data_IF_119024579005
#
_entry.id   IF_119024579005
#
_cell.length_a   1.000
_cell.length_b   1.000
_cell.length_c   1.000
_cell.angle_alpha   90.00
_cell.angle_beta   90.00
_cell.angle_gamma   90.00
#
_symmetry.space_group_name_H-M   'P 1'
#
loop_
_entity.id
_entity.type
_entity.pdbx_description
1 polymer ?
#
# COMPACT_ATOMS: atom_id res chain seq x y z
N UNK A 1 15.12 -26.32 -4.27
CA UNK A 1 15.30 -25.99 -5.80
C UNK A 1 15.48 -24.05 -5.39
N UNK A 2 16.42 -24.30 -6.26
CA UNK A 2 16.96 -22.40 -6.31
C UNK A 2 16.25 -21.94 -7.19
N UNK A 3 15.39 -21.07 -6.79
CA UNK A 3 14.72 -20.01 -7.54
C UNK A 3 15.54 -18.52 -7.83
N UNK A 4 15.65 -18.56 -9.15
CA UNK A 4 16.41 -17.47 -9.46
C UNK A 4 15.39 -16.64 -10.01
N UNK A 5 15.10 -15.58 -9.31
CA UNK A 5 14.08 -14.85 -9.64
C UNK A 5 14.60 -13.44 -10.14
N UNK A 6 14.36 -12.88 -10.77
CA UNK A 6 14.52 -11.63 -11.65
C UNK A 6 13.65 -10.78 -10.92
N UNK A 7 14.14 -9.74 -9.35
CA UNK A 7 13.14 -8.99 -8.42
C UNK A 7 14.05 -7.66 -8.40
N UNK A 8 13.24 -6.46 -9.04
CA UNK A 8 14.11 -5.23 -9.01
C UNK A 8 14.03 -4.74 -7.45
N UNK A 9 15.41 -3.97 -7.06
CA UNK A 9 15.27 -3.65 -6.09
C UNK A 9 14.40 -2.54 -5.67
N UNK A 10 13.97 -2.12 -4.38
CA UNK A 10 12.67 -1.47 -3.98
C UNK A 10 13.11 -0.08 -4.44
N UNK A 11 14.31 0.11 -3.89
CA UNK A 11 15.25 1.64 -4.29
C UNK A 11 14.56 2.09 -6.12
N UNK A 12 15.10 0.98 -6.36
CA UNK A 12 14.43 1.53 -8.01
C UNK A 12 13.27 2.28 -8.64
N UNK A 13 12.03 2.12 -8.04
CA UNK A 13 10.94 2.60 -8.00
C UNK A 13 9.96 3.17 -6.72
N UNK A 14 10.83 3.03 -5.21
CA UNK A 14 10.00 3.41 -4.00
C UNK A 14 11.51 4.12 -3.27
N UNK A 15 11.41 5.47 -3.36
CA UNK A 15 12.19 5.87 -2.39
C UNK A 15 11.64 6.61 -0.70
N UNK A 16 12.00 5.88 0.10
CA UNK A 16 11.64 5.97 1.50
C UNK A 16 12.77 6.51 2.26
N UNK A 17 13.95 6.82 1.89
CA UNK A 17 14.83 7.61 2.42
C UNK A 17 15.52 6.99 3.74
N UNK A 18 15.43 7.71 4.68
CA UNK A 18 15.86 7.37 6.10
C UNK A 18 14.58 6.62 7.01
N UNK A 19 13.32 6.83 6.39
CA UNK A 19 11.98 6.55 7.00
C UNK A 19 11.57 5.10 6.76
N UNK A 20 11.02 4.98 7.71
CA UNK A 20 10.39 3.48 7.66
C UNK A 20 9.10 3.40 6.51
N UNK A 21 9.17 2.27 5.63
CA UNK A 21 8.39 2.30 4.68
C UNK A 21 6.45 1.80 5.71
N UNK A 22 5.94 2.67 5.07
CA UNK A 22 4.63 3.02 5.93
C UNK A 22 3.74 2.63 4.57
N UNK A 23 3.14 1.38 4.88
CA UNK A 23 1.50 1.25 3.91
C UNK A 23 0.45 1.41 4.78
N UNK A 24 -0.49 1.95 4.34
CA UNK A 24 -2.06 2.51 5.18
C UNK A 24 -2.83 2.85 4.58
N UNK A 25 -4.16 2.14 5.12
CA UNK A 25 -5.52 2.55 4.39
C UNK A 25 -6.45 1.55 5.10
N UNK A 26 -7.59 1.69 4.08
CA UNK A 26 -8.64 1.24 4.71
C UNK A 26 -8.67 -0.11 4.25
N UNK A 27 -9.40 -1.29 5.34
CA UNK A 27 -9.56 -2.66 5.74
C UNK A 27 -9.68 -3.21 3.87
N UNK A 28 -11.06 -2.15 3.57
CA UNK A 28 -11.47 -2.69 2.54
C UNK A 28 -11.49 -1.93 1.44
N UNK A 29 -11.66 -1.93 -0.08
CA UNK A 29 -12.16 -0.72 -1.05
C UNK A 29 -13.90 -1.07 -1.50
N UNK A 30 -14.35 -0.36 -0.34
CA UNK A 30 -15.80 -0.44 -0.25
C UNK A 30 -16.26 0.44 -1.59
N UNK A 31 -16.20 1.61 -1.42
CA UNK A 31 -16.43 2.75 -2.64
C UNK A 31 -15.45 3.58 -3.27
N UNK A 32 -15.78 4.00 -4.14
CA UNK A 32 -14.41 4.88 -4.98
C UNK A 32 -14.32 6.03 -4.01
N UNK A 33 -15.40 6.88 -3.39
CA UNK A 33 -15.79 7.91 -2.49
C UNK A 33 -14.48 8.00 -1.35
N UNK A 34 -14.89 6.42 -0.69
CA UNK A 34 -14.42 6.43 0.01
C UNK A 34 -12.66 6.09 0.70
N UNK A 35 -12.45 5.52 -0.73
CA UNK A 35 -11.25 5.52 -1.22
C UNK A 35 -10.43 5.99 -1.21
N UNK A 36 -10.98 7.51 -1.95
CA UNK A 36 -10.35 8.45 -2.57
C UNK A 36 -10.22 9.61 -1.55
N UNK A 37 -11.12 9.78 -0.74
CA UNK A 37 -11.01 10.63 0.59
C UNK A 37 -10.23 9.93 1.40
N UNK A 38 -10.09 8.74 1.66
CA UNK A 38 -9.40 8.22 2.54
C UNK A 38 -7.25 8.51 2.05
N UNK A 39 -7.37 8.62 0.56
CA UNK A 39 -6.17 8.33 0.44
C UNK A 39 -6.00 10.09 0.20
N UNK A 40 -6.72 11.08 -0.18
CA UNK A 40 -6.08 12.20 0.65
C UNK A 40 -5.82 12.25 1.82
N UNK A 41 -6.94 12.39 2.78
CA UNK A 41 -6.28 12.23 4.45
C UNK A 41 -4.93 11.73 4.48
N UNK A 42 -4.64 10.17 4.20
CA UNK A 42 -3.45 9.81 4.07
C UNK A 42 -2.41 10.76 3.72
N UNK A 43 -2.54 11.27 2.60
CA UNK A 43 -1.34 12.40 1.92
C UNK A 43 -0.94 13.29 2.56
N UNK A 44 -1.81 13.67 3.08
CA UNK A 44 -1.77 14.91 4.08
C UNK A 44 -1.21 14.91 5.28
N UNK A 45 -1.01 13.38 5.69
CA UNK A 45 -0.12 13.24 6.97
C UNK A 45 1.26 13.45 6.64
N UNK A 46 2.03 13.08 5.19
CA UNK A 46 3.35 12.78 5.18
C UNK A 46 3.96 12.01 5.49
N UNK A 47 3.08 10.97 6.04
CA UNK A 47 3.75 9.71 6.55
C UNK A 47 3.74 8.25 5.91
N UNK A 48 2.80 7.99 4.74
CA UNK A 48 2.19 7.38 4.04
C UNK A 48 3.02 6.70 2.54
N UNK A 49 3.95 5.82 2.29
CA UNK A 49 4.79 5.45 1.12
C UNK A 49 3.49 5.38 0.40
N UNK A 50 2.48 3.90 0.62
CA UNK A 50 1.74 3.21 -0.01
C UNK A 50 0.59 3.57 0.68
N UNK A 51 -0.95 3.49 -0.39
CA UNK A 51 -2.19 3.23 -0.10
C UNK A 51 -2.56 1.85 -0.10
N UNK A 52 -3.12 0.98 1.04
CA UNK A 52 -3.69 -0.49 1.11
C UNK A 52 -4.76 -0.35 0.86
N UNK A 53 -5.73 -0.95 0.06
CA UNK A 53 -6.98 -1.01 0.25
C UNK A 53 -7.20 -2.42 -0.02
N UNK A 54 -7.94 -3.74 0.33
CA UNK A 54 -8.16 -4.98 -0.06
C UNK A 54 -9.53 -5.01 -0.60
N UNK A 55 -9.61 -5.38 -2.09
CA UNK A 55 -10.59 -5.59 -2.88
C UNK A 55 -11.56 -6.83 -2.49
N UNK A 56 -10.79 -7.80 -2.21
CA UNK A 56 -10.67 -9.49 -2.28
C UNK A 56 -10.45 -10.29 -0.80
N UNK A 57 -11.40 -10.60 0.23
CA UNK A 57 -10.62 -11.14 1.14
C UNK A 57 -11.23 -12.41 1.61
N UNK A 58 -10.46 -13.03 1.56
CA UNK A 58 -11.20 -14.74 2.16
C UNK A 58 -11.95 -14.65 3.12
N UNK A 59 -13.14 -15.27 3.21
CA UNK A 59 -14.18 -14.96 3.52
C UNK A 59 -14.19 -16.69 4.65
N UNK A 60 -13.91 -17.33 5.70
CA UNK A 60 -14.01 -18.75 6.55
C UNK A 60 -15.59 -18.41 6.13
N UNK A 61 -16.24 -19.64 6.02
CA UNK A 61 -17.55 -19.90 5.90
C UNK A 61 -18.21 -19.92 7.07
#
# INVERSE_FOLDING_TARGET
MKLDLNIQPLSTWLNTGLEPLVIAGPCSAETEDQLVATAHLLAKTGKVSALRAGIWKPRTR
#
